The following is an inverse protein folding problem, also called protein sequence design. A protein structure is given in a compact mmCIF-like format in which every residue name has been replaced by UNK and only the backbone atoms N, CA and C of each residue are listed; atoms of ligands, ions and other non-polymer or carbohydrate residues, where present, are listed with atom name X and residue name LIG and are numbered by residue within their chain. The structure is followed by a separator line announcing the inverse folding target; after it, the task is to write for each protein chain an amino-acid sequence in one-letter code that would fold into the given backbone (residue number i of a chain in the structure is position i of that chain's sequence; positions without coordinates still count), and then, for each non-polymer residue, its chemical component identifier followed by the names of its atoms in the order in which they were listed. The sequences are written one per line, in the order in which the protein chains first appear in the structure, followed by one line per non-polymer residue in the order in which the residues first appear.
data_IF_689274340174
#
_entry.id   IF_689274340174
#
_cell.length_a   1.000
_cell.length_b   1.000
_cell.length_c   1.000
_cell.angle_alpha   90.00
_cell.angle_beta   90.00
_cell.angle_gamma   90.00
#
_symmetry.space_group_name_H-M   'P 1'
#
loop_
_entity.id
_entity.type
_entity.pdbx_description
1 polymer ?
#
# COMPACT_ATOMS: atom_id res chain seq x y z
N UNK A 1 21.29 10.55 -11.70
CA UNK A 1 20.46 9.48 -11.47
C UNK A 1 20.48 8.38 -12.36
N UNK A 2 21.51 7.49 -11.74
CA UNK A 2 21.59 6.34 -12.95
C UNK A 2 20.25 5.14 -12.75
N UNK A 3 19.17 5.79 -13.71
CA UNK A 3 18.35 4.90 -13.83
C UNK A 3 19.32 3.28 -14.44
N UNK A 4 19.09 2.04 -13.86
CA UNK A 4 19.80 0.84 -14.48
C UNK A 4 18.49 0.69 -15.24
N UNK A 5 18.42 0.66 -16.05
CA UNK A 5 17.76 -0.30 -17.53
C UNK A 5 16.82 -1.13 -17.05
N UNK A 6 16.27 -2.30 -16.84
CA UNK A 6 15.49 -3.00 -16.46
C UNK A 6 15.56 -4.27 -17.40
N UNK A 7 16.54 -3.73 -18.44
CA UNK A 7 17.13 -4.84 -19.51
C UNK A 7 18.06 -5.59 -18.82
N UNK A 8 18.59 -5.05 -18.05
CA UNK A 8 19.61 -6.10 -17.10
C UNK A 8 19.51 -6.92 -15.96
N UNK A 9 18.09 -6.61 -15.98
CA UNK A 9 17.50 -7.40 -14.48
C UNK A 9 16.60 -8.51 -14.76
N UNK A 10 17.75 -9.49 -14.98
CA UNK A 10 17.13 -11.22 -15.68
C UNK A 10 16.47 -11.94 -14.68
N UNK A 11 16.91 -11.76 -12.98
CA UNK A 11 16.73 -12.56 -11.87
C UNK A 11 16.66 -11.04 -10.66
N UNK A 12 15.97 -11.24 -10.17
CA UNK A 12 15.69 -10.13 -8.41
C UNK A 12 15.30 -10.57 -7.66
N UNK A 13 16.19 -10.64 -6.66
CA UNK A 13 16.53 -11.01 -5.44
C UNK A 13 15.48 -10.27 -4.80
N UNK A 14 13.99 -10.91 -4.35
CA UNK A 14 13.12 -10.38 -3.63
C UNK A 14 13.41 -10.95 -2.17
N UNK A 15 13.19 -9.54 -0.85
CA UNK A 15 13.27 -10.17 0.36
C UNK A 15 11.44 -9.91 0.48
N UNK A 16 10.67 -10.41 1.07
CA UNK A 16 9.51 -10.42 1.61
C UNK A 16 9.08 -11.07 3.31
N UNK A 17 8.91 -9.98 3.80
CA UNK A 17 8.45 -10.14 5.41
C UNK A 17 7.37 -11.17 5.28
N UNK A 18 7.36 -12.51 6.47
CA UNK A 18 7.09 -13.27 6.54
C UNK A 18 6.21 -13.64 8.01
N UNK A 19 5.03 -13.59 7.82
CA UNK A 19 4.40 -13.83 9.55
C UNK A 19 3.46 -14.86 9.56
N UNK A 20 2.86 -15.66 10.08
CA UNK A 20 1.67 -16.35 10.26
C UNK A 20 1.35 -17.00 11.54
N UNK A 21 0.08 -16.23 11.83
CA UNK A 21 -0.28 -16.24 13.27
C UNK A 21 -0.59 -17.81 13.82
N UNK A 22 -1.14 -18.33 13.30
CA UNK A 22 -1.21 -20.29 13.31
C UNK A 22 0.18 -20.57 13.53
N UNK A 23 0.94 -20.19 13.23
CA UNK A 23 2.41 -21.35 13.32
C UNK A 23 3.21 -21.11 13.91
N UNK A 24 2.86 -20.24 14.87
CA UNK A 24 3.65 -19.67 16.35
C UNK A 24 5.18 -20.15 16.23
N UNK A 25 5.29 -18.87 14.78
CA UNK A 25 6.53 -18.83 14.54
C UNK A 25 6.83 -17.19 14.63
N UNK A 26 8.29 -17.01 15.29
CA UNK A 26 8.06 -15.55 15.58
C UNK A 26 8.32 -14.93 13.46
N UNK A 27 8.06 -13.64 13.74
CA UNK A 27 8.39 -13.31 11.43
C UNK A 27 9.91 -13.15 11.09
N UNK A 28 9.84 -13.19 10.18
CA UNK A 28 11.14 -13.40 9.17
C UNK A 28 11.08 -12.65 7.96
N UNK A 29 12.24 -12.21 7.26
CA UNK A 29 12.48 -11.93 5.73
C UNK A 29 12.44 -13.45 4.81
N UNK A 30 12.03 -13.61 4.01
CA UNK A 30 11.90 -15.16 3.31
C UNK A 30 12.60 -13.82 1.66
N UNK A 31 13.88 -14.89 1.44
CA UNK A 31 14.07 -14.41 -0.26
C UNK A 31 14.10 -15.37 -0.77
N UNK A 32 13.51 -14.80 -1.86
CA UNK A 32 13.00 -15.35 -3.19
C UNK A 32 13.24 -14.98 -4.46
N UNK A 33 14.04 -15.27 -5.09
CA UNK A 33 14.51 -14.81 -6.34
C UNK A 33 13.38 -15.44 -7.56
N UNK A 34 13.08 -14.44 -7.83
CA UNK A 34 11.94 -13.98 -9.37
C UNK A 34 12.50 -13.80 -10.59
N UNK A 35 11.96 -14.51 -11.76
CA UNK A 35 12.96 -14.26 -13.04
C UNK A 35 11.44 -12.81 -13.50
N UNK A 36 11.94 -11.54 -14.16
CA UNK A 36 11.34 -10.61 -14.16
C UNK A 36 11.48 -10.20 -15.83
N UNK A 37 10.53 -10.23 -16.87
CA UNK A 37 10.31 -9.76 -18.09
C UNK A 37 11.52 -8.92 -18.32
N UNK A 38 12.25 -8.82 -19.70
CA UNK A 38 13.09 -8.35 -20.13
C UNK A 38 13.15 -7.08 -20.96
N UNK A 39 11.48 -7.51 -21.45
CA UNK A 39 10.82 -6.58 -22.33
C UNK A 39 10.13 -5.38 -21.89
N UNK A 40 9.84 -5.23 -20.43
CA UNK A 40 9.26 -4.44 -19.69
C UNK A 40 9.31 -4.12 -18.49
N UNK A 41 9.18 -2.76 -17.97
CA UNK A 41 9.23 -2.83 -16.77
C UNK A 41 8.08 -2.86 -16.01
N UNK A 42 7.87 -3.67 -14.88
CA UNK A 42 6.77 -4.27 -14.34
C UNK A 42 6.51 -3.67 -12.75
N UNK A 43 5.19 -3.81 -12.29
CA UNK A 43 5.35 -3.09 -11.27
C UNK A 43 5.88 -3.92 -10.03
N UNK A 44 5.92 -3.35 -8.87
CA UNK A 44 6.26 -4.37 -7.55
C UNK A 44 5.02 -5.19 -7.07
N UNK A 45 4.40 -4.73 -7.51
CA UNK A 45 3.10 -5.48 -7.56
C UNK A 45 3.28 -7.10 -8.25
N UNK A 46 3.20 -7.02 -9.68
CA UNK A 46 3.70 -8.02 -10.31
C UNK A 46 4.39 -8.99 -10.21
N UNK A 47 5.63 -8.17 -9.40
CA UNK A 47 6.50 -9.28 -8.98
C UNK A 47 6.55 -9.89 -7.86
N UNK A 48 5.25 -9.44 -7.11
CA UNK A 48 4.57 -10.12 -5.87
C UNK A 48 3.63 -11.34 -6.53
N UNK A 49 3.01 -11.44 -7.55
CA UNK A 49 2.39 -12.19 -7.82
C UNK A 49 3.43 -13.33 -8.57
N UNK A 50 4.19 -13.08 -9.12
CA UNK A 50 5.48 -13.91 -9.27
C UNK A 50 5.88 -14.55 -8.39
N UNK A 51 6.52 -14.13 -7.13
CA UNK A 51 6.59 -15.03 -6.09
C UNK A 51 6.10 -15.91 -5.37
N UNK A 52 5.06 -15.28 -5.68
CA UNK A 52 3.43 -16.14 -5.16
C UNK A 52 3.30 -16.98 -6.24
N UNK A 53 3.64 -17.00 -6.95
CA UNK A 53 3.43 -18.41 -8.04
C UNK A 53 4.67 -19.55 -7.72
N UNK A 54 5.38 -18.83 -7.13
CA UNK A 54 6.60 -19.86 -6.43
C UNK A 54 6.46 -20.71 -5.00
N UNK A 55 5.35 -19.44 -4.44
CA UNK A 55 5.13 -19.91 -2.94
C UNK A 55 3.77 -18.97 -2.57
N UNK A 56 2.93 -20.17 -3.11
CA UNK A 56 1.45 -19.30 -2.76
C UNK A 56 0.83 -19.47 -1.32
N UNK A 57 1.56 -19.32 -0.74
CA UNK A 57 1.56 -19.17 1.34
C UNK A 57 1.30 -17.69 1.12
N UNK A 58 2.29 -16.88 0.43
CA UNK A 58 2.75 -15.36 0.54
C UNK A 58 1.10 -14.69 0.39
N UNK A 59 1.13 -14.01 1.61
CA UNK A 59 -0.22 -13.35 1.31
C UNK A 59 -0.06 -11.60 1.44
N UNK A 60 -0.84 -11.16 0.74
CA UNK A 60 -0.86 -9.64 0.40
C UNK A 60 -2.73 -9.50 -0.25
N UNK A 61 -3.09 -7.88 -0.29
CA UNK A 61 -3.81 -7.41 -0.88
C UNK A 61 -3.96 -6.67 -2.11
N UNK A 62 -5.13 -7.02 -2.86
CA UNK A 62 -4.86 -5.98 -4.06
C UNK A 62 -6.18 -6.34 -5.03
N UNK A 63 -6.41 -5.04 -5.51
CA UNK A 63 -7.69 -5.14 -6.34
C UNK A 63 -7.45 -4.11 -7.31
N UNK A 64 -7.78 -3.00 -7.39
CA UNK A 64 -8.07 -2.02 -8.42
C UNK A 64 -6.81 -2.20 -9.79
N UNK A 65 -5.42 -2.57 -9.19
CA UNK A 65 -4.27 -2.22 -9.39
C UNK A 65 -3.81 -0.92 -10.71
N UNK A 66 -4.24 0.24 -10.37
CA UNK A 66 -4.18 1.59 -10.64
C UNK A 66 -4.40 2.54 -10.29
N UNK A 67 -4.17 2.14 -8.71
CA UNK A 67 -3.30 3.46 -7.45
C UNK A 67 -4.75 4.01 -7.14
N UNK A 68 -5.78 2.90 -7.35
CA UNK A 68 -7.72 4.11 -6.66
C UNK A 68 -8.24 3.37 -5.15
N UNK A 69 -7.56 1.71 -5.45
CA UNK A 69 -8.27 1.59 -4.22
C UNK A 69 -7.26 1.39 -3.17
N UNK A 70 -6.49 1.50 -3.13
CA UNK A 70 -5.55 1.86 -1.69
C UNK A 70 -5.26 0.19 -0.97
N UNK A 71 -5.08 -0.51 -1.18
CA UNK A 71 -5.30 -2.22 -0.91
C UNK A 71 -3.86 -2.91 -0.83
N UNK A 72 -3.37 -2.44 -1.59
CA UNK A 72 -1.82 -3.12 -1.42
C UNK A 72 -0.73 -1.76 -1.01
N UNK A 73 -0.85 -1.01 -0.48
CA UNK A 73 -0.12 -0.22 0.43
C UNK A 73 0.96 -1.02 1.32
N UNK A 74 1.91 -0.90 0.95
CA UNK A 74 3.02 -1.73 1.61
C UNK A 74 4.55 -0.52 1.72
N UNK A 75 5.55 -1.23 2.38
CA UNK A 75 6.83 -0.69 2.60
C UNK A 75 8.03 -0.89 1.90
N UNK A 76 7.82 -0.05 0.67
CA UNK A 76 8.70 -0.98 -0.22
C UNK A 76 10.57 -0.08 -0.51
N UNK A 77 11.43 -0.73 0.11
CA UNK A 77 12.29 -0.35 0.51
C UNK A 77 12.68 0.75 1.51
N UNK A 78 12.23 0.54 2.40
CA UNK A 78 11.93 1.37 3.53
C UNK A 78 10.87 2.70 3.38
N UNK A 79 10.22 2.60 1.98
CA UNK A 79 9.33 3.57 1.75
C UNK A 79 8.05 2.94 1.42
N UNK A 80 6.97 3.88 2.33
CA UNK A 80 5.19 3.38 2.10
C UNK A 80 5.21 3.71 0.56
N UNK A 81 4.19 2.84 -0.01
CA UNK A 81 4.00 3.25 -1.50
C UNK A 81 3.08 2.28 -1.98
N UNK A 82 2.30 2.50 -2.82
CA UNK A 82 1.08 1.13 -3.72
C UNK A 82 1.90 0.57 -4.45
N UNK A 83 1.95 -0.89 -4.06
CA UNK A 83 2.64 -1.82 -5.33
C UNK A 83 2.23 -2.22 -6.62
N UNK A 84 1.04 -1.73 -7.01
CA UNK A 84 0.43 -1.41 -7.87
C UNK A 84 0.87 -0.48 -8.73
N UNK A 85 1.11 0.51 -8.76
CA UNK A 85 2.22 1.64 -9.46
C UNK A 85 3.47 2.03 -8.76
N UNK A 86 4.08 1.27 -8.30
CA UNK A 86 5.50 1.40 -7.92
C UNK A 86 5.84 0.66 -9.53
N UNK A 87 6.73 1.19 -9.99
CA UNK A 87 7.68 0.29 -11.04
C UNK A 87 9.19 0.04 -10.38
N UNK A 88 9.41 -1.32 -11.27
CA UNK A 88 10.73 -1.83 -10.69
C UNK A 88 12.08 -0.86 -10.63
N UNK A 89 11.68 -0.50 -11.75
CA UNK A 89 13.03 0.26 -12.26
C UNK A 89 13.51 1.45 -10.94
N UNK A 90 12.49 2.24 -11.01
CA UNK A 90 12.38 3.30 -9.83
C UNK A 90 12.62 2.53 -8.01
N UNK A 91 12.76 1.38 -7.99
CA UNK A 91 12.89 1.00 -6.88
C UNK A 91 13.89 -0.02 -6.62
N UNK A 92 13.99 -1.04 -7.61
CA UNK A 92 15.24 -2.10 -7.70
C UNK A 92 16.66 -1.61 -7.23
N UNK A 93 17.57 -1.88 -6.04
CA UNK A 93 19.39 -1.58 -6.36
C UNK A 93 19.62 -2.82 -6.04
N UNK A 94 20.53 -2.71 -7.03
CA UNK A 94 21.49 -3.99 -6.86
C UNK A 94 20.64 -5.26 -6.95
N UNK A 95 20.16 -5.52 -7.94
CA UNK A 95 18.83 -6.67 -8.14
C UNK A 95 18.21 -7.02 -6.73
N UNK A 96 17.97 -6.56 -6.13
CA UNK A 96 17.48 -6.35 -4.49
C UNK A 96 16.06 -5.76 -4.18
N UNK A 97 15.23 -6.34 -3.64
CA UNK A 97 13.95 -5.45 -3.26
C UNK A 97 13.16 -5.95 -2.30
N UNK A 98 12.92 -5.43 -0.74
CA UNK A 98 12.69 -5.48 0.54
C UNK A 98 11.50 -5.41 0.50
N UNK A 99 10.44 -5.46 0.66
CA UNK A 99 9.26 -5.63 0.71
C UNK A 99 8.14 -6.14 2.29
N UNK A 100 7.89 -5.35 2.95
CA UNK A 100 7.35 -5.31 4.15
C UNK A 100 5.82 -4.66 4.59
N UNK A 101 5.55 -5.12 5.47
CA UNK A 101 3.61 -4.97 5.87
C UNK A 101 3.70 -2.87 6.24
N UNK A 102 2.66 -2.11 6.01
CA UNK A 102 2.74 -0.83 6.55
C UNK A 102 3.63 -0.99 7.84
N UNK A 103 4.48 -0.09 8.66
CA UNK A 103 4.65 0.37 9.57
C UNK A 103 3.59 0.81 10.93
N UNK A 104 3.87 0.37 11.67
CA UNK A 104 2.82 0.55 12.74
C UNK A 104 1.53 -0.03 13.36
N UNK A 105 0.55 -0.65 12.11
CA UNK A 105 -0.01 -1.25 12.19
C UNK A 105 0.07 -2.71 12.92
N UNK A 106 -0.83 -3.60 13.21
CA UNK A 106 -0.56 -5.08 13.53
C UNK A 106 -1.01 -5.30 12.53
N UNK A 107 -0.01 -6.74 12.45
CA UNK A 107 0.17 -7.76 11.16
C UNK A 107 -0.83 -8.44 11.10
N UNK A 108 -1.81 -8.76 10.29
CA UNK A 108 -2.58 -10.29 10.66
C UNK A 108 -1.89 -11.53 9.90
N UNK A 109 -1.43 -11.06 8.92
CA UNK A 109 -0.26 -12.21 8.11
C UNK A 109 0.69 -11.55 6.99
N UNK A 110 1.57 -11.97 6.87
CA UNK A 110 2.89 -11.76 5.73
C UNK A 110 2.56 -10.06 5.47
N UNK A 111 2.11 -9.38 4.53
CA UNK A 111 2.00 -7.84 3.86
C UNK A 111 0.30 -7.47 4.44
N UNK A 112 -0.33 -8.46 4.81
CA UNK A 112 -1.58 -7.93 5.18
C UNK A 112 -1.40 -7.48 6.91
N UNK A 113 -2.18 -6.49 7.25
CA UNK A 113 -2.35 -5.37 8.41
C UNK A 113 -3.43 -5.44 8.74
N UNK A 114 -4.18 -4.97 9.69
CA UNK A 114 -5.39 -4.71 10.50
C UNK A 114 -5.47 -2.98 10.30
N UNK A 115 -6.45 -2.40 9.66
CA UNK A 115 -6.56 -1.62 9.47
C UNK A 115 -7.58 -0.73 10.22
N UNK A 116 -8.46 -1.64 11.42
CA UNK A 116 -9.32 -1.37 12.44
C UNK A 116 -9.40 0.48 13.17
N UNK A 117 -8.10 0.70 14.03
CA UNK A 117 -7.71 1.56 14.35
C UNK A 117 -7.78 2.82 13.17
N UNK A 118 -7.15 2.44 11.92
CA UNK A 118 -7.38 3.79 10.68
C UNK A 118 -8.94 3.87 10.39
N UNK A 119 -9.36 3.07 10.03
CA UNK A 119 -10.87 3.10 10.06
C UNK A 119 -11.49 3.68 11.20
N UNK A 120 -11.18 3.35 12.20
CA UNK A 120 -12.12 3.72 13.15
C UNK A 120 -11.73 5.62 13.72
N UNK A 121 -10.40 6.09 13.54
CA UNK A 121 -10.31 7.45 13.55
C UNK A 121 -11.12 8.15 12.15
N UNK A 122 -11.10 7.50 10.96
CA UNK A 122 -12.26 7.92 9.64
C UNK A 122 -13.58 8.31 10.15
N UNK A 123 -14.07 7.38 10.75
CA UNK A 123 -15.18 7.34 11.47
C UNK A 123 -15.41 8.59 12.18
N UNK A 124 -14.11 9.02 12.78
CA UNK A 124 -14.92 10.39 13.56
C UNK A 124 -14.98 11.13 13.41
N UNK A 125 -14.55 11.31 12.35
CA UNK A 125 -14.29 12.60 11.57
C UNK A 125 -15.83 13.13 10.40
N UNK A 126 -16.32 11.61 10.77
CA UNK A 126 -18.02 11.91 10.07
C UNK A 126 -18.14 12.02 8.28
N UNK A 127 -17.02 11.48 7.92
CA UNK A 127 -16.55 12.14 6.27
C UNK A 127 -18.24 11.60 4.97
N UNK A 128 -19.31 11.87 5.73
CA UNK A 128 -20.28 12.01 4.78
C UNK A 128 -21.13 12.60 4.87
N UNK A 129 -22.09 13.43 3.65
CA UNK A 129 -22.25 14.52 3.50
C UNK A 129 -23.24 14.51 4.77
N UNK A 130 -23.32 15.82 5.06
CA UNK A 130 -24.09 16.11 6.36
C UNK A 130 -24.82 17.66 6.00
N UNK A 131 -26.30 17.34 6.08
CA UNK A 131 -26.92 18.61 5.49
C UNK A 131 -28.50 19.08 6.35
N UNK A 132 -29.09 19.96 6.27
CA UNK A 132 -29.96 19.96 7.52
C UNK A 132 -30.96 20.79 6.90
N UNK A 133 -30.69 20.53 5.06
CA UNK A 133 -31.58 21.02 3.95
C UNK A 133 -32.68 19.86 4.19
N UNK A 134 -33.64 19.97 3.93
CA UNK A 134 -35.01 19.56 3.55
C UNK A 134 -34.83 18.75 2.10
N UNK A 135 -35.19 17.48 2.11
CA UNK A 135 -35.09 16.94 0.36
C UNK A 135 -36.30 17.24 -0.33
N UNK A 136 -36.31 18.08 -0.81
CA UNK A 136 -37.41 18.48 -2.39
C UNK A 136 -37.00 18.07 -3.11
N UNK A 137 -36.07 16.80 -3.43
CA UNK A 137 -36.30 15.78 -4.69
C UNK A 137 -35.54 16.55 -5.76
N UNK A 138 -34.83 17.72 -5.25
CA UNK A 138 -33.59 18.26 -6.61
C UNK A 138 -32.16 18.58 -6.00
N UNK A 139 -31.38 18.49 -6.93
CA UNK A 139 -29.85 18.74 -6.57
C UNK A 139 -29.92 19.75 -5.75
N UNK A 140 -29.10 19.60 -4.79
CA UNK A 140 -28.31 20.93 -3.98
C UNK A 140 -26.94 21.17 -4.44
N UNK A 141 -27.08 22.51 -5.30
CA UNK A 141 -26.27 23.47 -6.02
C UNK A 141 -24.82 23.43 -5.05
N UNK A 142 -23.75 23.14 -5.66
CA UNK A 142 -22.48 23.54 -5.35
C UNK A 142 -21.50 24.75 -5.90
N UNK A 143 -20.90 25.70 -5.23
CA UNK A 143 -20.53 26.81 -5.48
C UNK A 143 -19.08 25.88 -6.31
N UNK A 144 -18.78 26.95 -7.30
CA UNK A 144 -17.13 26.73 -7.43
C UNK A 144 -16.21 26.61 -6.47
N UNK A 145 -16.60 27.76 -5.49
CA UNK A 145 -15.85 28.00 -4.31
C UNK A 145 -15.87 27.21 -3.34
N UNK A 146 -16.65 26.60 -3.07
CA UNK A 146 -17.17 25.25 -2.17
C UNK A 146 -16.80 23.87 -2.51
N UNK A 147 -16.64 23.90 -3.73
CA UNK A 147 -15.82 22.80 -4.97
C UNK A 147 -14.13 22.86 -4.64
N UNK A 148 -13.79 23.75 -4.61
CA UNK A 148 -12.30 24.26 -4.60
C UNK A 148 -11.67 23.56 -3.17
N UNK A 149 -12.71 24.16 -1.98
CA UNK A 149 -12.37 23.96 -0.56
C UNK A 149 -11.70 22.30 -0.02
N UNK A 150 -12.74 21.37 -0.93
CA UNK A 150 -12.34 20.02 -1.03
C UNK A 150 -11.14 19.18 -1.74
N UNK A 151 -10.60 20.26 -2.51
CA UNK A 151 -8.98 19.67 -2.89
C UNK A 151 -8.01 19.52 -2.52
N UNK A 152 -7.38 18.24 -2.41
CA UNK A 152 -6.72 17.75 -1.17
C UNK A 152 -7.16 16.78 -0.50
N UNK A 153 -8.21 16.60 -0.29
CA UNK A 153 -8.84 16.07 0.75
C UNK A 153 -9.59 14.54 0.16
N UNK A 154 -10.50 14.93 -0.99
CA UNK A 154 -11.57 14.52 -1.50
C UNK A 154 -10.70 13.38 -2.14
N UNK A 155 -9.47 13.44 -3.09
CA UNK A 155 -8.51 12.38 -3.12
C UNK A 155 -7.57 11.39 -2.76
N UNK A 156 -8.01 11.54 -1.65
CA UNK A 156 -7.67 10.50 -0.09
C UNK A 156 -8.22 8.79 -0.44
N UNK A 157 -7.30 7.83 -1.23
CA UNK A 157 -8.06 6.79 -1.20
C UNK A 157 -7.78 5.74 -0.04
N UNK A 158 -7.71 6.20 1.27
CA UNK A 158 -7.39 5.62 2.51
C UNK A 158 -6.54 4.27 2.34
N UNK A 159 -5.14 4.50 1.90
CA UNK A 159 -4.30 3.66 1.51
C UNK A 159 -3.78 3.25 3.19
N UNK A 160 -3.57 4.35 3.65
CA UNK A 160 -2.73 4.10 4.91
C UNK A 160 -1.26 4.78 4.72
N UNK A 161 -0.53 4.75 3.82
CA UNK A 161 0.67 5.11 3.38
C UNK A 161 1.04 6.35 4.33
N UNK A 162 0.36 7.08 4.30
CA UNK A 162 1.20 8.93 4.96
C UNK A 162 1.13 8.73 6.35
N UNK A 163 -0.28 8.40 6.63
CA UNK A 163 0.02 7.80 8.04
C UNK A 163 1.45 7.25 8.75
N UNK A 164 1.05 6.17 8.44
CA UNK A 164 1.87 4.99 8.77
C UNK A 164 3.35 5.44 8.23
N UNK A 165 4.22 6.67 7.43
CA UNK A 165 5.25 6.85 7.49
C UNK A 165 5.34 7.87 8.73
N UNK A 166 4.62 8.28 9.82
CA UNK A 166 5.45 9.19 10.41
C UNK A 166 5.96 8.61 11.72
N UNK A 167 6.75 8.86 12.66
CA UNK A 167 7.36 8.40 13.65
C UNK A 167 6.16 8.00 14.25
N UNK A 168 5.42 9.05 15.13
CA UNK A 168 4.81 9.44 15.90
C UNK A 168 3.80 8.41 16.21
N UNK A 169 3.09 7.70 14.69
CA UNK A 169 2.13 6.20 14.36
C UNK A 169 3.04 5.39 15.21
N UNK A 170 4.32 5.03 14.81
CA UNK A 170 4.84 4.09 15.46
C UNK A 170 5.26 3.84 17.03
N UNK A 171 5.32 4.94 17.42
CA UNK A 171 5.90 5.52 18.83
C UNK A 171 3.96 5.25 19.73
N UNK A 172 3.23 5.57 18.99
CA UNK A 172 2.10 5.92 19.85
C UNK A 172 0.38 5.95 18.80
N UNK A 173 0.22 4.21 17.85
CA UNK A 173 -0.38 3.80 17.43
C UNK A 173 -1.75 4.29 17.83
N UNK A 174 -2.15 3.97 18.85
CA UNK A 174 -3.39 3.93 19.77
C UNK A 174 -3.96 5.22 19.74
N UNK A 175 -3.57 6.45 19.93
CA UNK A 175 -3.64 7.87 19.94
C UNK A 175 -3.23 8.57 18.76
N UNK A 176 -3.00 7.92 17.78
CA UNK A 176 -2.74 8.69 16.35
C UNK A 176 -3.72 8.63 15.37
#
# INVERSE_FOLDING_TARGET
MNTIAVEQISTLKMSIYRYDPDSGKKPYMQEINVDIPKDKDIMVLDALHLAKEQDPSISFRRSCREGVCGSDGMNINGKNGLGCITPLSEVVKKNKLEIRPLPGLPVVKDLIVDMTQFVDQYKKIRPYLISDKEDNGKEIPQTIEDRDKLDGLYECILCGCCSTAFPSFWWIPDTF
#
